data_IF_948179780768
#
_entry.id   IF_948179780768
#
_cell.length_a   1.000
_cell.length_b   1.000
_cell.length_c   1.000
_cell.angle_alpha   90.00
_cell.angle_beta   90.00
_cell.angle_gamma   90.00
#
_symmetry.space_group_name_H-M   'P 1'
#
loop_
_entity.id
_entity.type
_entity.pdbx_description
1 polymer ?
#
# COMPACT_ATOMS: atom_id res chain seq x y z
N UNK A 1 -10.55 -20.87 38.43
CA UNK A 1 -10.59 -21.61 37.21
C UNK A 1 -9.24 -22.02 36.45
N UNK A 2 -8.61 -22.74 37.13
CA UNK A 2 -7.17 -22.81 35.88
C UNK A 2 -7.36 -23.73 35.22
N UNK A 3 -7.67 -24.09 33.74
CA UNK A 3 -7.91 -24.76 33.02
C UNK A 3 -6.61 -25.02 32.07
N UNK A 4 -5.61 -25.81 32.52
CA UNK A 4 -4.10 -25.54 32.30
C UNK A 4 -3.75 -26.04 30.67
N UNK A 5 -5.01 -26.28 29.38
CA UNK A 5 -4.62 -26.22 28.14
C UNK A 5 -6.16 -26.52 27.79
N UNK A 6 -7.04 -27.22 28.20
CA UNK A 6 -8.52 -27.45 27.87
C UNK A 6 -9.77 -27.80 28.74
N UNK A 7 -10.65 -27.24 28.88
CA UNK A 7 -11.80 -27.83 29.64
C UNK A 7 -13.14 -28.75 28.54
N UNK A 8 -13.80 -29.40 29.33
CA UNK A 8 -14.62 -30.70 28.36
C UNK A 8 -15.39 -31.02 29.20
N UNK A 9 -16.94 -30.34 28.50
CA UNK A 9 -18.15 -31.59 29.38
C UNK A 9 -18.67 -32.18 28.63
N UNK A 10 -19.39 -33.25 29.17
CA UNK A 10 -19.92 -34.66 27.97
C UNK A 10 -21.12 -34.95 28.97
N UNK A 11 -22.10 -34.98 28.27
CA UNK A 11 -23.25 -35.04 28.88
C UNK A 11 -24.59 -35.88 27.57
N UNK A 12 -25.13 -37.00 27.70
CA UNK A 12 -25.35 -38.09 27.38
C UNK A 12 -25.57 -37.72 25.69
N UNK A 13 -24.12 -38.19 24.87
CA UNK A 13 -23.53 -38.23 23.77
C UNK A 13 -23.40 -36.48 23.34
N UNK A 14 -23.33 -35.69 24.22
CA UNK A 14 -23.43 -34.26 23.78
C UNK A 14 -21.58 -33.92 24.46
N UNK A 15 -21.27 -32.72 24.15
CA UNK A 15 -19.91 -32.96 23.97
C UNK A 15 -19.62 -30.85 23.63
N UNK A 16 -18.87 -30.23 24.93
CA UNK A 16 -18.27 -29.32 24.87
C UNK A 16 -16.83 -28.78 25.00
N UNK A 17 -16.25 -28.67 24.12
CA UNK A 17 -14.62 -28.53 24.65
C UNK A 17 -14.53 -26.85 24.83
N UNK A 18 -13.51 -26.69 25.37
CA UNK A 18 -13.01 -24.91 25.33
C UNK A 18 -11.24 -25.17 25.92
N UNK A 19 -10.76 -25.00 24.86
CA UNK A 19 -9.33 -24.99 24.28
C UNK A 19 -8.87 -23.60 24.11
N UNK A 20 -7.44 -23.30 23.77
CA UNK A 20 -6.99 -22.30 23.39
C UNK A 20 -6.81 -21.83 21.78
N UNK A 21 -8.19 -22.87 21.16
CA UNK A 21 -8.62 -22.90 19.77
C UNK A 21 -9.64 -22.15 19.65
N UNK A 22 -10.61 -22.25 20.82
CA UNK A 22 -12.01 -21.53 20.92
C UNK A 22 -12.69 -22.70 21.60
N UNK A 23 -13.87 -22.61 21.12
CA UNK A 23 -15.23 -23.32 21.66
C UNK A 23 -15.52 -24.30 20.75
N UNK A 24 -16.05 -25.55 21.40
CA UNK A 24 -16.62 -26.94 20.22
C UNK A 24 -17.51 -27.35 20.87
N UNK A 25 -18.46 -27.79 19.97
CA UNK A 25 -20.02 -27.94 20.82
C UNK A 25 -20.63 -28.91 19.49
N UNK A 26 -20.06 -30.32 20.08
CA UNK A 26 -21.01 -31.35 18.84
C UNK A 26 -22.38 -32.33 19.96
N UNK A 27 -23.35 -32.51 19.43
CA UNK A 27 -24.67 -33.23 19.70
C UNK A 27 -25.56 -33.33 19.58
N UNK A 28 -26.50 -34.05 19.02
CA UNK A 28 -27.72 -34.25 18.35
C UNK A 28 -28.42 -33.07 17.89
N UNK A 29 -27.93 -32.14 18.90
CA UNK A 29 -29.21 -30.66 18.82
C UNK A 29 -28.39 -29.48 19.60
N UNK A 30 -28.05 -28.37 19.10
CA UNK A 30 -27.38 -27.61 19.83
C UNK A 30 -27.97 -26.17 19.60
N UNK A 31 -28.59 -25.51 20.90
CA UNK A 31 -28.88 -24.32 20.85
C UNK A 31 -28.22 -23.32 21.21
N UNK A 32 -27.63 -22.48 20.75
CA UNK A 32 -27.14 -21.32 21.01
C UNK A 32 -27.93 -20.04 21.11
N UNK A 33 -28.32 -19.71 22.18
CA UNK A 33 -28.76 -18.42 22.49
C UNK A 33 -27.98 -17.22 22.19
N UNK A 34 -28.21 -16.35 20.39
CA UNK A 34 -27.89 -15.62 20.30
C UNK A 34 -28.52 -14.32 20.33
N UNK A 35 -27.93 -13.53 21.54
CA UNK A 35 -28.53 -12.36 22.09
C UNK A 35 -27.80 -11.26 22.37
N UNK A 36 -27.89 -10.12 22.18
CA UNK A 36 -26.71 -8.85 21.68
C UNK A 36 -26.67 -8.28 21.00
N UNK A 37 -26.93 -6.94 20.49
CA UNK A 37 -26.00 -6.39 19.72
C UNK A 37 -24.93 -5.94 19.94
N UNK A 38 -23.68 -5.99 18.99
CA UNK A 38 -22.43 -5.17 19.03
C UNK A 38 -22.84 -3.93 19.30
N UNK A 39 -21.67 -3.45 20.46
CA UNK A 39 -22.20 -1.60 20.90
C UNK A 39 -21.46 -0.67 20.05
N UNK A 40 -21.45 0.17 19.95
CA UNK A 40 -21.44 1.12 18.79
C UNK A 40 -20.23 1.79 19.59
N UNK A 41 -18.83 1.45 19.01
CA UNK A 41 -17.63 2.25 19.29
C UNK A 41 -17.80 3.68 18.56
N UNK A 42 -17.03 4.56 18.82
CA UNK A 42 -17.19 5.92 18.47
C UNK A 42 -16.29 5.98 17.33
N UNK A 43 -15.36 5.08 17.11
CA UNK A 43 -14.21 4.65 16.21
C UNK A 43 -12.86 5.37 16.83
N UNK A 44 -12.05 5.45 15.83
CA UNK A 44 -10.93 5.83 16.17
C UNK A 44 -10.22 7.09 16.10
N UNK A 45 -10.19 8.31 16.90
CA UNK A 45 -9.80 9.73 16.22
C UNK A 45 -8.50 10.22 16.18
N UNK A 46 -7.86 9.26 15.39
CA UNK A 46 -6.54 9.49 14.84
C UNK A 46 -6.72 11.12 14.06
N UNK A 47 -4.98 11.70 14.77
CA UNK A 47 -5.05 12.98 14.08
C UNK A 47 -4.35 13.02 12.74
N UNK A 48 -4.33 13.71 11.69
CA UNK A 48 -3.93 13.46 10.09
C UNK A 48 -2.17 13.85 10.83
N UNK A 49 -1.06 13.14 9.68
CA UNK A 49 0.02 13.92 9.85
C UNK A 49 0.05 15.42 9.14
N UNK A 50 0.84 16.32 10.17
CA UNK A 50 0.88 17.31 10.06
C UNK A 50 1.78 18.07 8.39
N UNK A 51 1.54 18.50 7.79
CA UNK A 51 2.29 18.98 6.78
C UNK A 51 3.84 18.99 6.96
N UNK A 52 4.58 18.37 6.29
CA UNK A 52 6.14 18.22 6.30
C UNK A 52 6.23 20.14 6.42
N UNK A 53 7.09 20.94 7.55
CA UNK A 53 7.37 22.57 7.33
C UNK A 53 8.30 23.09 6.33
N UNK A 54 7.53 24.21 6.25
CA UNK A 54 8.28 25.02 5.38
C UNK A 54 8.30 24.50 3.58
N UNK A 55 7.74 24.30 2.99
CA UNK A 55 7.30 24.41 1.20
C UNK A 55 7.16 25.87 1.22
N UNK A 56 7.95 26.95 0.65
CA UNK A 56 8.25 28.09 0.30
C UNK A 56 7.27 28.04 -0.98
N UNK A 57 6.22 28.73 -1.41
CA UNK A 57 5.32 28.60 -2.43
C UNK A 57 6.75 29.19 -3.16
N UNK A 58 6.73 28.56 -4.51
CA UNK A 58 7.99 28.73 -5.67
C UNK A 58 7.37 29.78 -6.66
N UNK A 59 7.71 31.20 -6.42
CA UNK A 59 7.24 32.36 -7.12
C UNK A 59 7.75 32.11 -8.40
N UNK A 60 7.25 31.24 -9.38
CA UNK A 60 7.73 31.58 -10.84
C UNK A 60 6.86 32.89 -11.57
N UNK A 61 7.80 33.51 -12.17
CA UNK A 61 7.75 34.95 -13.18
C UNK A 61 7.98 33.83 -14.46
N UNK A 62 6.53 34.13 -15.37
CA UNK A 62 5.71 33.10 -16.39
C UNK A 62 6.86 34.24 -17.46
N UNK A 63 8.32 33.85 -17.80
CA UNK A 63 9.01 34.06 -18.86
C UNK A 63 7.76 34.20 -20.19
N UNK A 64 7.21 35.10 -20.80
CA UNK A 64 6.32 35.29 -21.91
C UNK A 64 7.29 34.32 -22.65
N UNK A 65 6.56 33.12 -23.51
CA UNK A 65 7.39 32.82 -24.61
C UNK A 65 8.05 33.51 -25.52
N UNK A 66 9.04 33.98 -25.65
CA UNK A 66 9.55 34.68 -26.96
C UNK A 66 9.27 34.43 -28.10
N UNK A 67 8.70 34.62 -28.96
CA UNK A 67 8.40 34.17 -30.04
C UNK A 67 9.71 33.54 -30.86
N UNK A 68 10.71 32.54 -30.55
CA UNK A 68 11.71 31.95 -30.72
C UNK A 68 11.23 31.32 -32.37
N UNK A 69 11.44 31.82 -33.72
CA UNK A 69 10.96 31.51 -34.82
C UNK A 69 11.48 30.33 -35.25
N UNK A 70 10.76 28.77 -35.01
CA UNK A 70 10.58 28.05 -35.21
C UNK A 70 11.09 26.64 -34.60
N UNK A 71 10.42 26.59 -33.33
CA UNK A 71 10.44 25.00 -32.50
C UNK A 71 9.54 23.96 -33.31
N UNK A 72 8.46 24.58 -34.24
CA UNK A 72 8.00 23.46 -35.39
C UNK A 72 8.76 22.63 -36.08
N UNK A 73 9.73 23.22 -36.32
CA UNK A 73 10.51 22.46 -37.86
C UNK A 73 11.26 21.13 -36.78
N UNK A 74 11.86 21.55 -35.51
CA UNK A 74 12.80 20.28 -34.62
C UNK A 74 11.96 19.27 -34.56
N UNK A 75 10.53 19.55 -34.20
CA UNK A 75 9.57 18.51 -34.06
C UNK A 75 9.36 17.34 -34.60
N UNK A 76 10.10 17.08 -35.84
CA UNK A 76 9.87 16.49 -37.27
C UNK A 76 10.83 15.40 -37.81
N UNK A 77 12.25 15.98 -36.99
CA UNK A 77 13.59 14.72 -37.11
C UNK A 77 14.05 14.84 -35.79
N UNK A 78 13.90 13.56 -35.09
CA UNK A 78 14.50 13.27 -34.20
C UNK A 78 13.04 12.83 -32.66
N UNK A 79 12.22 13.28 -32.75
CA UNK A 79 11.58 12.79 -31.78
C UNK A 79 11.23 11.32 -31.41
N UNK A 80 12.47 10.54 -31.79
CA UNK A 80 12.52 9.14 -30.54
C UNK A 80 14.09 9.02 -30.88
N UNK A 81 14.35 8.72 -29.35
CA UNK A 81 15.96 7.99 -28.78
C UNK A 81 16.25 9.31 -27.86
N UNK A 82 15.66 9.50 -26.78
CA UNK A 82 16.24 9.83 -25.95
C UNK A 82 16.68 8.83 -25.15
N UNK A 83 17.96 8.31 -25.28
CA UNK A 83 18.58 7.17 -24.85
C UNK A 83 18.34 6.95 -23.61
N UNK A 84 17.76 6.13 -23.30
CA UNK A 84 16.85 5.22 -21.36
C UNK A 84 18.30 5.37 -20.43
N UNK A 85 19.67 5.50 -21.18
CA UNK A 85 20.57 5.07 -20.38
C UNK A 85 21.66 6.20 -21.10
N UNK A 86 22.99 6.56 -20.49
CA UNK A 86 23.58 8.11 -20.88
C UNK A 86 24.92 7.87 -22.13
N UNK A 87 24.17 7.05 -23.00
CA UNK A 87 24.85 6.58 -24.54
C UNK A 87 24.82 7.41 -25.29
N UNK A 88 25.31 8.41 -25.89
CA UNK A 88 25.09 9.13 -27.14
C UNK A 88 25.53 8.65 -28.21
N UNK A 89 26.48 7.57 -28.96
CA UNK A 89 26.56 6.52 -29.58
C UNK A 89 27.61 5.23 -28.80
N UNK A 90 27.21 4.41 -29.70
CA UNK A 90 27.80 2.94 -29.40
C UNK A 90 28.67 2.80 -29.05
N UNK A 91 29.93 3.94 -28.55
CA UNK A 91 31.12 4.18 -28.19
C UNK A 91 31.19 5.14 -27.00
N UNK A 92 30.76 6.54 -26.99
CA UNK A 92 30.38 7.58 -26.62
C UNK A 92 28.96 7.82 -25.35
N UNK A 93 29.70 7.91 -24.22
CA UNK A 93 28.83 8.27 -23.06
C UNK A 93 29.25 9.30 -22.39
N UNK A 94 27.77 10.19 -22.06
CA UNK A 94 27.94 11.44 -21.30
C UNK A 94 28.29 11.59 -19.68
N UNK A 95 28.88 10.29 -19.46
CA UNK A 95 29.44 10.34 -18.05
C UNK A 95 30.25 8.88 -18.05
N UNK A 96 31.56 8.69 -17.58
CA UNK A 96 32.74 7.96 -17.49
C UNK A 96 32.19 6.47 -17.29
N UNK A 97 31.04 6.12 -16.49
CA UNK A 97 30.84 4.50 -16.50
C UNK A 97 29.36 4.82 -17.27
N UNK A 98 28.87 3.94 -18.26
CA UNK A 98 27.65 3.75 -19.30
C UNK A 98 27.01 2.48 -18.81
N UNK A 99 26.61 1.49 -17.55
CA UNK A 99 25.76 0.58 -17.22
C UNK A 99 24.26 0.69 -18.07
N UNK A 100 23.87 0.30 -18.50
CA UNK A 100 22.72 -0.23 -19.13
C UNK A 100 22.20 -1.43 -18.43
N UNK A 101 21.40 -1.95 -17.59
CA UNK A 101 20.84 -2.99 -17.02
C UNK A 101 20.31 -3.19 -18.13
N UNK A 102 20.83 -4.50 -18.36
CA UNK A 102 19.63 -5.58 -19.79
C UNK A 102 18.65 -6.11 -19.17
N UNK A 103 17.77 -5.80 -19.23
CA UNK A 103 16.15 -6.67 -18.23
C UNK A 103 16.31 -8.08 -19.75
#
# INVERSE_FOLDING_TARGET
LEAGSELTLNAGGSFLKLDGGGVTLAGPNVKINAGGSPGSGSGQAAETPLLPGRAVPEVHEGIPPTALPKLKDYQLSEATLMPLCGKLTETTCSRGDCPCLAG
#
